data_IF_661770363053
#
_entry.id   IF_661770363053
#
_cell.length_a   1.000
_cell.length_b   1.000
_cell.length_c   1.000
_cell.angle_alpha   90.00
_cell.angle_beta   90.00
_cell.angle_gamma   90.00
#
_symmetry.space_group_name_H-M   'P 1'
#
loop_
_entity.id
_entity.type
_entity.pdbx_description
1 polymer ?
#
# COMPACT_ATOMS: atom_id res chain seq x y z
N UNK A 1 46.00 26.14 21.71
CA UNK A 1 44.56 25.22 21.70
C UNK A 1 43.59 26.06 23.24
N UNK A 2 42.56 26.69 22.57
CA UNK A 2 41.42 26.83 21.47
C UNK A 2 40.60 27.75 21.57
N UNK A 3 40.88 29.14 20.93
CA UNK A 3 39.99 29.75 21.09
C UNK A 3 38.76 29.82 19.90
N UNK A 4 37.66 29.29 20.26
CA UNK A 4 36.43 28.97 19.62
C UNK A 4 35.13 29.01 20.21
N UNK A 5 35.01 30.92 20.01
CA UNK A 5 33.86 31.00 21.43
C UNK A 5 32.90 32.03 20.68
N UNK A 6 33.56 32.92 19.43
CA UNK A 6 32.69 34.11 19.01
C UNK A 6 32.32 34.24 17.67
N UNK A 7 32.23 33.23 17.15
CA UNK A 7 31.60 33.01 15.77
C UNK A 7 30.19 32.91 15.38
N UNK A 8 29.13 32.78 17.01
CA UNK A 8 27.97 32.12 16.53
C UNK A 8 26.95 33.35 16.95
N UNK A 9 26.78 34.45 16.74
CA UNK A 9 26.35 35.90 16.93
C UNK A 9 25.92 37.04 16.02
N UNK A 10 26.65 37.09 15.44
CA UNK A 10 26.58 38.31 13.92
C UNK A 10 25.45 37.73 13.12
N UNK A 11 26.18 36.74 13.02
CA UNK A 11 24.99 35.85 11.49
C UNK A 11 23.53 35.16 11.50
N UNK A 12 22.78 35.82 13.15
CA UNK A 12 21.59 35.62 13.04
C UNK A 12 20.44 37.06 12.96
N UNK A 13 21.27 38.13 12.95
CA UNK A 13 20.77 39.17 12.69
C UNK A 13 20.77 39.94 11.42
N UNK A 14 21.18 39.28 10.87
CA UNK A 14 21.38 39.94 8.70
C UNK A 14 20.45 39.12 8.26
N UNK A 15 19.66 38.00 8.71
CA UNK A 15 18.45 37.37 7.58
C UNK A 15 16.73 37.64 7.45
N UNK A 16 16.76 38.13 8.44
CA UNK A 16 15.42 38.98 8.82
C UNK A 16 14.49 39.74 7.98
N UNK A 17 15.68 40.72 7.05
CA UNK A 17 14.87 42.02 7.27
C UNK A 17 13.84 42.19 5.19
N UNK A 18 14.37 40.96 3.92
CA UNK A 18 14.33 40.95 2.76
C UNK A 18 13.20 40.17 2.39
N UNK A 19 12.05 39.89 2.49
CA UNK A 19 10.94 39.26 1.57
C UNK A 19 9.56 39.47 2.02
N UNK A 20 8.62 40.39 1.71
CA UNK A 20 7.35 40.01 2.05
C UNK A 20 6.13 41.06 0.50
N UNK A 21 6.85 41.19 -0.54
CA UNK A 21 5.50 41.40 -1.32
C UNK A 21 5.07 40.25 -1.84
N UNK A 22 3.60 40.22 -1.95
CA UNK A 22 3.09 39.13 -2.08
C UNK A 22 1.87 39.07 -2.88
N UNK A 23 1.97 39.83 -4.39
CA UNK A 23 0.78 40.20 -5.09
C UNK A 23 -0.76 39.00 -4.72
N UNK A 24 -1.48 39.52 -4.94
CA UNK A 24 -2.91 38.52 -4.38
C UNK A 24 -3.35 38.68 -6.22
N UNK A 25 -3.30 37.29 -6.79
CA UNK A 25 -3.93 36.51 -7.61
C UNK A 25 -5.06 36.26 -7.68
N UNK A 26 -5.94 36.75 -8.09
CA UNK A 26 -7.27 36.60 -8.20
C UNK A 26 -7.45 35.36 -8.85
N UNK A 27 -8.02 34.47 -8.25
CA UNK A 27 -7.90 32.65 -9.27
C UNK A 27 -9.33 32.74 -9.38
N UNK A 28 -9.28 32.94 -11.10
CA UNK A 28 -10.68 32.49 -11.94
C UNK A 28 -11.03 30.50 -11.55
N UNK A 29 -11.88 31.04 -11.22
CA UNK A 29 -12.70 29.53 -11.24
C UNK A 29 -13.64 29.11 -12.41
N UNK A 30 -12.25 28.15 -13.34
CA UNK A 30 -12.63 27.37 -14.33
C UNK A 30 -13.58 26.35 -14.48
N UNK A 31 -15.00 26.89 -14.77
CA UNK A 31 -16.07 25.52 -14.75
C UNK A 31 -15.66 24.73 -15.82
N UNK A 32 -15.48 22.98 -14.98
CA UNK A 32 -14.88 22.20 -15.33
C UNK A 32 -16.48 21.42 -16.33
N UNK A 33 -16.66 21.95 -18.05
CA UNK A 33 -17.67 20.61 -18.37
C UNK A 33 -17.10 19.56 -18.10
N UNK A 34 -18.28 18.98 -17.67
CA UNK A 34 -17.78 16.95 -17.42
C UNK A 34 -19.09 16.44 -18.36
N UNK A 35 -18.47 15.78 -19.13
CA UNK A 35 -18.80 14.78 -19.98
C UNK A 35 -19.97 13.84 -19.06
N UNK A 36 -21.46 13.79 -19.07
CA UNK A 36 -22.55 13.16 -18.80
C UNK A 36 -22.22 11.71 -19.08
N UNK A 37 -21.35 11.43 -20.43
CA UNK A 37 -21.22 9.99 -20.50
C UNK A 37 -20.18 9.40 -20.30
N UNK A 38 -19.25 9.67 -19.58
CA UNK A 38 -18.29 9.32 -18.66
C UNK A 38 -18.21 8.49 -17.75
N UNK A 39 -17.77 7.19 -18.04
CA UNK A 39 -18.50 6.17 -16.58
C UNK A 39 -17.71 6.85 -15.28
N UNK A 40 -18.37 7.02 -14.28
CA UNK A 40 -18.11 7.68 -13.14
C UNK A 40 -16.58 6.53 -12.68
N UNK A 41 -15.41 6.73 -13.10
CA UNK A 41 -13.97 6.49 -11.96
C UNK A 41 -14.44 7.20 -10.55
N UNK A 42 -14.97 6.11 -9.83
CA UNK A 42 -14.67 5.97 -8.39
C UNK A 42 -13.20 6.20 -8.66
N UNK A 43 -12.35 6.94 -8.41
CA UNK A 43 -11.25 6.65 -7.44
C UNK A 43 -11.79 5.50 -6.40
N UNK A 44 -11.47 4.38 -6.44
CA UNK A 44 -11.83 3.67 -5.40
C UNK A 44 -10.45 4.08 -4.96
N UNK A 45 -10.52 4.76 -4.06
CA UNK A 45 -9.65 5.32 -2.94
C UNK A 45 -9.55 4.11 -1.98
N UNK A 46 -8.77 2.96 -1.98
CA UNK A 46 -8.87 2.34 -1.17
C UNK A 46 -9.69 2.67 0.04
N UNK A 47 -11.07 2.03 -0.02
CA UNK A 47 -11.77 2.15 1.45
C UNK A 47 -10.77 0.94 1.95
N UNK A 48 -9.46 0.99 2.59
CA UNK A 48 -9.82 0.43 3.96
C UNK A 48 -11.02 0.09 4.51
N UNK A 49 -11.48 -0.83 4.74
CA UNK A 49 -12.44 -0.99 5.35
C UNK A 49 -12.09 -1.30 6.38
N UNK A 50 -11.61 -0.07 7.61
CA UNK A 50 -11.63 -0.25 8.79
C UNK A 50 -13.02 -0.53 9.55
N UNK A 51 -13.15 -2.52 9.61
CA UNK A 51 -14.21 -2.23 9.99
C UNK A 51 -13.41 -2.24 11.54
N UNK A 52 -13.44 -1.25 12.40
CA UNK A 52 -13.41 -1.64 13.75
C UNK A 52 -14.31 -2.70 14.50
N UNK A 53 -14.36 -4.16 14.07
CA UNK A 53 -14.91 -4.99 14.72
C UNK A 53 -13.88 -6.02 15.14
N UNK A 54 -13.54 -5.75 16.50
CA UNK A 54 -12.53 -6.93 17.43
C UNK A 54 -11.73 -7.98 16.87
N UNK A 55 -10.28 -7.14 17.36
CA UNK A 55 -9.34 -7.62 17.52
C UNK A 55 -8.70 -9.02 17.67
N UNK A 56 -9.64 -9.95 17.13
CA UNK A 56 -9.01 -11.50 16.50
C UNK A 56 -7.94 -11.27 15.97
N UNK A 57 -6.46 -11.37 16.34
CA UNK A 57 -5.29 -10.93 15.17
C UNK A 57 -4.82 -12.50 14.67
N UNK A 58 -5.82 -12.79 13.64
CA UNK A 58 -5.68 -13.55 12.23
C UNK A 58 -6.70 -13.10 10.98
N UNK A 59 -5.50 -11.87 10.62
CA UNK A 59 -5.63 -11.44 9.57
C UNK A 59 -5.87 -12.57 8.12
N UNK A 60 -7.16 -12.93 8.01
CA UNK A 60 -7.42 -14.34 7.24
C UNK A 60 -6.15 -13.95 5.66
N UNK A 61 -5.57 -15.08 5.67
CA UNK A 61 -4.95 -14.91 4.14
C UNK A 61 -5.63 -15.63 3.01
N UNK A 62 -6.33 -14.52 1.88
CA UNK A 62 -7.05 -15.49 1.11
C UNK A 62 -6.32 -15.18 -0.35
N UNK A 63 -6.11 -16.31 -0.97
CA UNK A 63 -6.07 -16.80 -2.22
C UNK A 63 -6.64 -16.30 -3.61
N UNK A 64 -6.02 -15.37 -3.84
CA UNK A 64 -7.08 -14.69 -5.09
C UNK A 64 -6.91 -14.68 -6.68
N UNK A 65 -5.49 -15.43 -6.87
CA UNK A 65 -5.06 -15.75 -8.16
C UNK A 65 -3.83 -16.03 -8.29
N UNK A 66 -3.54 -17.13 -9.15
CA UNK A 66 -2.69 -17.94 -9.53
C UNK A 66 -1.96 -17.66 -10.54
N UNK A 67 -0.43 -16.87 -10.97
CA UNK A 67 -0.15 -16.66 -12.27
C UNK A 67 1.03 -17.71 -12.23
N UNK A 68 1.03 -17.90 -13.60
CA UNK A 68 2.22 -19.01 -14.35
C UNK A 68 3.03 -18.21 -14.92
N UNK A 69 4.61 -17.59 -14.68
CA UNK A 69 5.02 -16.96 -15.82
C UNK A 69 6.62 -17.73 -15.68
N UNK A 70 7.03 -17.64 -16.52
CA UNK A 70 8.50 -18.53 -17.04
C UNK A 70 8.75 -19.85 -16.55
N UNK A 71 7.44 -20.68 -16.48
CA UNK A 71 8.00 -22.07 -15.84
C UNK A 71 7.74 -21.66 -13.95
N UNK A 72 7.41 -20.58 -13.55
CA UNK A 72 7.08 -20.07 -12.29
C UNK A 72 5.59 -19.63 -11.98
N UNK A 73 5.31 -20.40 -10.82
CA UNK A 73 4.21 -19.85 -10.10
C UNK A 73 4.52 -18.85 -9.34
N UNK A 74 3.72 -17.83 -9.51
CA UNK A 74 3.14 -16.58 -8.79
C UNK A 74 1.67 -16.47 -8.05
N UNK A 75 1.43 -15.98 -6.62
CA UNK A 75 0.18 -15.98 -6.39
C UNK A 75 0.21 -14.95 -5.84
N UNK A 76 -1.11 -14.50 -5.93
CA UNK A 76 -1.77 -12.59 -5.35
C UNK A 76 -2.12 -13.39 -4.45
N UNK A 77 -1.88 -12.97 -3.31
CA UNK A 77 -2.72 -13.68 -1.88
C UNK A 77 -2.83 -11.93 -0.95
N UNK A 78 -4.21 -11.70 -0.65
CA UNK A 78 -4.99 -10.12 -0.09
C UNK A 78 -4.31 -9.47 -1.17
N UNK A 79 -3.93 -9.30 -2.49
CA UNK A 79 -4.19 -8.10 -3.14
C UNK A 79 -2.87 -7.91 -3.28
N UNK A 80 -1.65 -8.80 -2.71
CA UNK A 80 -0.33 -8.58 -2.80
C UNK A 80 0.44 -10.13 -3.59
N UNK A 81 1.12 -9.71 -4.65
CA UNK A 81 1.71 -10.82 -5.32
C UNK A 81 3.29 -11.04 -4.60
N UNK A 82 3.47 -12.58 -4.59
CA UNK A 82 4.12 -13.34 -3.58
C UNK A 82 4.65 -14.49 -4.88
N UNK A 83 6.35 -14.65 -4.34
CA UNK A 83 6.73 -15.69 -4.76
C UNK A 83 7.44 -16.81 -3.86
N UNK A 84 7.33 -17.83 -4.34
CA UNK A 84 8.19 -19.00 -3.08
C UNK A 84 9.42 -18.30 -2.27
N UNK A 85 9.09 -18.65 -1.07
CA UNK A 85 10.34 -18.24 -0.13
C UNK A 85 9.85 -16.97 0.53
N UNK A 86 9.04 -15.95 0.11
CA UNK A 86 8.65 -14.69 0.64
C UNK A 86 7.68 -15.14 1.74
N UNK A 87 8.22 -14.35 3.03
CA UNK A 87 7.19 -13.89 4.02
C UNK A 87 5.63 -13.28 3.98
N UNK A 88 4.52 -14.09 4.23
CA UNK A 88 3.37 -13.36 4.61
C UNK A 88 2.71 -13.73 6.16
N UNK A 89 2.80 -11.92 6.95
CA UNK A 89 2.97 -12.34 8.43
C UNK A 89 4.11 -13.22 8.98
N UNK A 90 3.60 -14.54 9.65
CA UNK A 90 4.26 -15.28 10.23
C UNK A 90 4.86 -16.49 9.29
N UNK A 91 4.58 -16.49 8.26
CA UNK A 91 4.33 -17.57 7.28
C UNK A 91 5.12 -17.13 6.71
N UNK A 92 5.89 -18.11 6.05
CA UNK A 92 6.72 -18.46 4.97
C UNK A 92 6.14 -18.94 4.00
N UNK A 93 5.98 -18.80 2.31
CA UNK A 93 5.79 -19.57 1.23
C UNK A 93 6.41 -20.66 1.14
N UNK A 94 6.18 -22.01 1.36
CA UNK A 94 7.06 -23.30 1.28
C UNK A 94 6.84 -23.09 -0.48
N UNK A 95 5.39 -23.59 -0.83
CA UNK A 95 5.30 -23.95 -2.71
C UNK A 95 4.20 -23.06 -2.89
N UNK A 96 4.06 -23.14 -4.28
CA UNK A 96 3.33 -22.57 -5.12
C UNK A 96 3.40 -23.49 -6.39
N UNK A 97 1.31 -23.92 -6.16
CA UNK A 97 1.12 -25.05 -7.41
C UNK A 97 0.20 -24.40 -8.48
N UNK A 98 -0.59 -24.99 -9.21
CA UNK A 98 -1.40 -24.83 -10.18
C UNK A 98 -3.02 -24.15 -9.62
N UNK A 99 -2.76 -25.21 -8.19
CA UNK A 99 -3.89 -24.64 -7.49
C UNK A 99 -4.31 -24.27 -6.38
N UNK A 100 -3.15 -24.40 -5.44
CA UNK A 100 -2.69 -24.33 -4.10
C UNK A 100 -1.63 -24.04 -3.71
N UNK A 101 -1.81 -22.80 -2.47
CA UNK A 101 -0.36 -22.27 -2.06
C UNK A 101 -0.14 -23.05 -0.78
N UNK A 102 0.95 -23.14 -0.30
CA UNK A 102 1.40 -23.84 1.08
C UNK A 102 2.19 -22.77 1.68
N UNK A 103 1.45 -22.27 3.02
CA UNK A 103 2.34 -21.72 3.77
C UNK A 103 3.24 -22.48 4.79
N UNK A 104 4.14 -22.04 5.41
CA UNK A 104 5.00 -22.93 6.76
C UNK A 104 4.98 -21.80 7.58
N UNK A 105 4.96 -22.26 8.96
CA UNK A 105 5.59 -21.50 10.03
C UNK A 105 6.01 -22.60 10.97
N UNK A 106 7.58 -22.50 11.14
CA UNK A 106 8.41 -23.58 12.03
C UNK A 106 7.64 -25.30 11.23
N UNK A 107 6.86 -26.07 12.42
CA UNK A 107 6.28 -27.47 12.27
C UNK A 107 4.77 -26.96 11.62
N UNK A 108 4.05 -25.87 11.98
CA UNK A 108 2.53 -25.55 11.04
C UNK A 108 2.89 -25.68 9.86
N UNK A 109 2.21 -26.00 9.22
CA UNK A 109 1.75 -25.96 7.82
C UNK A 109 0.02 -25.45 7.10
N UNK A 110 0.06 -24.45 6.39
CA UNK A 110 -1.32 -24.02 5.98
C UNK A 110 -1.44 -23.59 4.78
N UNK A 111 -2.52 -24.33 3.78
CA UNK A 111 -3.00 -24.48 2.95
C UNK A 111 -3.81 -23.60 2.18
N UNK A 112 -3.75 -22.89 1.07
CA UNK A 112 -4.53 -21.44 0.81
C UNK A 112 -4.89 -22.27 -0.73
N UNK A 113 -6.22 -22.11 -1.18
CA UNK A 113 -7.18 -22.64 -2.32
C UNK A 113 -8.01 -21.13 -2.87
N UNK A 114 -8.08 -21.27 -4.14
CA UNK A 114 -9.32 -20.37 -4.15
C UNK A 114 -10.31 -20.06 -4.08
N UNK A 115 -10.84 -19.18 -3.79
CA UNK A 115 -11.74 -18.79 -3.35
C UNK A 115 -13.24 -19.26 -4.54
N UNK A 116 -13.86 -20.68 -4.05
CA UNK A 116 -15.03 -20.79 -4.72
C UNK A 116 -16.49 -20.40 -4.29
N UNK A 117 -16.42 -19.45 -5.19
CA UNK A 117 -18.09 -18.86 -4.84
C UNK A 117 -19.07 -19.71 -5.07
N UNK A 118 -20.09 -20.32 -4.51
CA UNK A 118 -21.42 -21.13 -4.84
C UNK A 118 -22.89 -19.86 -5.29
N UNK A 119 -22.82 -20.42 -6.66
CA UNK A 119 -24.19 -19.64 -7.14
C UNK A 119 -25.48 -20.32 -6.76
N UNK A 120 -25.83 -19.56 -5.85
CA UNK A 120 -27.02 -20.03 -5.48
C UNK A 120 -28.00 -19.74 -7.02
N UNK A 121 -29.22 -20.74 -6.78
CA UNK A 121 -29.60 -21.22 -8.04
C UNK A 121 -31.23 -20.94 -7.59
#
# INVERSE_FOLDING_TARGET
>A
MKNLLHFNLVFFIGIILLTSATDAVSKSRTQQLIDPTKPKLSNSKNSTVSDNSVKNNSAEFILQSLILKQDRYKAIISGILYKVGEQIGEYKIAKITAKKVYLSRGTEQRILELYSYEIKR
#
